data_IF_489713616374
#
_entry.id   IF_489713616374
#
_cell.length_a   1.000
_cell.length_b   1.000
_cell.length_c   1.000
_cell.angle_alpha   90.00
_cell.angle_beta   90.00
_cell.angle_gamma   90.00
#
_symmetry.space_group_name_H-M   'P 1'
#
loop_
_entity.id
_entity.type
_entity.pdbx_description
1 polymer ?
#
# COMPACT_ATOMS: atom_id res chain seq x y z
N UNK A 1 -3.53 8.25 30.13
CA UNK A 1 -1.97 7.23 30.15
C UNK A 1 -2.74 6.12 30.41
N UNK A 2 -1.99 4.73 29.88
CA UNK A 2 -2.59 3.62 30.00
C UNK A 2 -2.72 2.99 31.21
N UNK A 3 -2.17 3.47 32.37
CA UNK A 3 -2.50 3.07 33.94
C UNK A 3 -3.64 3.53 33.86
N UNK A 4 -3.85 5.02 33.50
CA UNK A 4 -5.49 5.44 33.72
C UNK A 4 -6.64 4.22 33.51
N UNK A 5 -6.61 3.82 32.32
CA UNK A 5 -7.55 3.07 31.08
C UNK A 5 -7.50 1.79 31.60
N UNK A 6 -6.41 0.95 32.10
CA UNK A 6 -6.27 -0.30 32.92
C UNK A 6 -6.62 -0.35 34.21
N UNK A 7 -6.36 1.04 35.02
CA UNK A 7 -7.39 1.07 36.35
C UNK A 7 -9.19 0.92 36.13
N UNK A 8 -9.72 1.84 35.27
CA UNK A 8 -10.50 1.87 34.79
C UNK A 8 -11.25 0.39 34.48
N UNK A 9 -10.72 -0.29 33.65
CA UNK A 9 -11.02 -1.58 33.12
C UNK A 9 -11.33 -2.49 34.28
N UNK A 10 -10.03 -2.68 35.24
CA UNK A 10 -10.17 -3.53 36.28
C UNK A 10 -11.31 -3.02 37.29
N UNK A 11 -11.73 -1.72 37.64
CA UNK A 11 -13.26 -1.33 38.37
C UNK A 11 -14.11 -1.94 37.89
N UNK A 12 -13.77 -2.53 35.78
CA UNK A 12 -15.21 -3.14 35.25
C UNK A 12 -16.14 -1.98 34.71
N UNK A 13 -15.61 -0.84 34.25
CA UNK A 13 -15.99 0.01 33.83
C UNK A 13 -15.67 -0.04 31.50
N UNK A 14 -16.59 0.62 30.97
CA UNK A 14 -16.43 0.30 29.33
C UNK A 14 -15.62 2.26 29.39
N UNK A 15 -14.41 1.46 29.05
CA UNK A 15 -13.68 3.16 29.09
C UNK A 15 -13.83 4.05 27.34
N UNK A 16 -14.29 5.14 26.91
CA UNK A 16 -14.23 5.53 25.62
C UNK A 16 -12.96 6.62 25.27
N UNK A 17 -12.64 6.58 24.80
CA UNK A 17 -11.10 6.99 24.57
C UNK A 17 -11.33 7.39 23.50
N UNK A 18 -11.23 9.24 22.78
CA UNK A 18 -10.79 9.80 21.48
C UNK A 18 -9.69 9.56 20.57
N UNK A 19 -9.98 8.99 19.69
CA UNK A 19 -9.13 8.99 18.71
C UNK A 19 -8.54 10.17 17.98
N UNK A 20 -7.95 9.46 17.07
CA UNK A 20 -7.71 10.67 16.10
C UNK A 20 -6.19 11.73 16.11
N UNK A 21 -6.17 12.12 17.51
CA UNK A 21 -5.22 12.96 18.41
C UNK A 21 -3.91 12.33 19.38
N UNK A 22 -3.31 13.29 19.66
CA UNK A 22 -2.46 12.97 20.10
C UNK A 22 -2.02 14.47 21.00
N UNK A 23 -1.51 14.10 22.11
CA UNK A 23 -0.55 15.65 22.86
C UNK A 23 0.34 15.84 22.67
N UNK A 24 1.00 16.87 22.12
CA UNK A 24 2.40 17.08 22.03
C UNK A 24 2.87 17.12 23.24
N UNK A 25 4.57 17.40 23.36
CA UNK A 25 5.23 17.78 24.10
C UNK A 25 5.11 19.21 25.33
N UNK A 26 4.35 20.15 24.81
CA UNK A 26 3.82 21.63 25.22
C UNK A 26 2.64 21.16 25.37
N UNK A 27 1.93 19.63 25.76
CA UNK A 27 0.60 20.14 26.01
C UNK A 27 -0.59 20.15 25.28
N UNK A 28 -0.08 20.73 23.64
CA UNK A 28 -1.39 20.87 22.25
C UNK A 28 -2.02 19.65 22.32
N UNK A 29 -2.83 19.78 22.47
CA UNK A 29 -4.02 18.62 21.33
C UNK A 29 -3.77 18.71 19.57
N UNK A 30 -3.07 17.71 19.25
CA UNK A 30 -3.07 17.56 17.64
C UNK A 30 -3.13 16.44 17.20
N UNK A 31 -3.60 16.40 15.51
CA UNK A 31 -4.02 15.34 14.97
C UNK A 31 -2.82 14.63 14.40
N UNK A 32 -3.13 13.37 14.39
CA UNK A 32 -2.38 12.02 13.58
C UNK A 32 -2.26 11.95 11.96
N UNK A 33 -3.34 12.43 11.77
CA UNK A 33 -3.55 12.95 10.36
C UNK A 33 -4.36 11.77 9.09
N UNK A 34 -4.48 11.72 8.53
CA UNK A 34 -5.35 10.51 7.97
C UNK A 34 -4.72 8.78 8.29
N UNK A 35 -5.98 8.47 9.20
CA UNK A 35 -5.71 6.86 9.14
C UNK A 35 -5.28 7.06 10.70
N UNK A 36 -5.58 7.88 11.48
CA UNK A 36 -5.30 8.09 12.46
C UNK A 36 -5.89 7.41 13.75
N UNK A 37 -7.33 7.65 13.31
CA UNK A 37 -8.00 7.01 14.40
C UNK A 37 -7.78 5.40 14.40
N UNK A 38 -7.46 4.33 13.02
CA UNK A 38 -6.73 3.35 13.04
C UNK A 38 -5.74 2.88 13.84
N UNK A 39 -4.38 3.88 13.85
CA UNK A 39 -3.45 3.83 14.93
C UNK A 39 -3.72 4.02 15.70
N UNK A 40 -4.47 5.42 16.34
CA UNK A 40 -5.30 5.43 18.17
C UNK A 40 -5.58 4.00 18.68
N UNK A 41 -6.52 3.30 18.02
CA UNK A 41 -7.17 1.97 18.37
C UNK A 41 -5.65 1.09 18.84
N UNK A 42 -5.06 0.85 17.94
CA UNK A 42 -3.85 0.14 17.62
C UNK A 42 -3.06 0.19 18.63
N UNK A 43 -2.55 1.53 19.15
CA UNK A 43 -1.58 1.74 20.10
C UNK A 43 -2.17 2.02 20.86
N UNK A 44 -2.97 2.25 21.07
CA UNK A 44 -4.37 1.80 22.26
C UNK A 44 -4.44 0.23 22.96
N UNK A 45 -4.82 -0.66 22.08
CA UNK A 45 -4.45 -2.05 22.20
C UNK A 45 -3.24 -2.71 22.23
N UNK A 46 -2.02 -1.70 22.04
CA UNK A 46 -0.51 -2.82 22.29
C UNK A 46 -0.46 -1.77 24.19
N UNK A 47 -0.73 -0.68 24.10
CA UNK A 47 -0.46 -0.10 25.67
C UNK A 47 -1.12 -0.97 26.55
N UNK A 48 -2.38 -1.25 26.34
CA UNK A 48 -3.22 -2.20 27.78
C UNK A 48 -3.11 -3.44 27.64
N UNK A 49 -2.17 -4.32 26.68
CA UNK A 49 -2.38 -5.23 25.93
C UNK A 49 -3.78 -6.38 25.73
N UNK A 50 -4.35 -5.49 25.29
CA UNK A 50 -5.20 -6.17 24.54
C UNK A 50 -5.32 -7.22 24.24
N UNK A 51 -6.22 -8.63 24.34
CA UNK A 51 -5.78 -9.55 23.29
C UNK A 51 -6.12 -9.22 21.97
N UNK A 52 -7.35 -8.46 21.19
CA UNK A 52 -7.48 -8.45 20.14
C UNK A 52 -8.03 -6.50 19.88
N UNK A 53 -7.73 -6.15 19.14
CA UNK A 53 -8.24 -4.57 18.57
C UNK A 53 -9.51 -5.06 17.49
N UNK A 54 -10.67 -4.75 17.49
CA UNK A 54 -11.42 -4.94 16.55
C UNK A 54 -11.45 -3.55 15.81
N UNK A 55 -11.80 -3.33 14.40
CA UNK A 55 -11.63 -2.39 13.38
C UNK A 55 -12.71 -2.31 12.51
N UNK A 56 -13.55 -1.50 13.37
CA UNK A 56 -15.00 -1.15 12.91
C UNK A 56 -15.34 -0.33 11.62
N UNK A 57 -15.67 -0.65 10.64
CA UNK A 57 -15.73 -0.23 9.40
C UNK A 57 -16.88 -0.13 8.05
N UNK A 58 -16.91 0.39 6.93
CA UNK A 58 -17.97 -0.22 6.06
C UNK A 58 -17.93 -1.09 5.41
N UNK A 59 -17.14 -2.21 5.37
CA UNK A 59 -16.74 -2.97 4.57
C UNK A 59 -16.42 -4.52 5.48
N UNK A 60 -17.02 -5.70 5.34
CA UNK A 60 -16.90 -6.88 6.20
C UNK A 60 -15.75 -7.41 6.43
N UNK A 61 -14.46 -6.94 5.81
CA UNK A 61 -13.44 -6.89 6.14
C UNK A 61 -12.53 -7.29 5.00
N UNK A 62 -11.10 -7.91 4.45
CA UNK A 62 -10.25 -7.97 3.46
C UNK A 62 -10.62 -8.68 2.36
N UNK A 63 -10.61 -7.81 1.30
CA UNK A 63 -11.16 -8.84 -0.30
C UNK A 63 -9.68 -9.27 -1.01
N UNK A 64 -9.69 -10.38 -1.99
CA UNK A 64 -8.48 -10.49 -2.38
C UNK A 64 -8.67 -9.94 -3.63
N UNK A 65 -9.46 -8.89 -4.04
CA UNK A 65 -9.40 -7.92 -5.03
C UNK A 65 -10.96 -6.70 -4.61
N UNK A 66 -10.74 -5.21 -4.59
CA UNK A 66 -11.88 -4.65 -4.72
C UNK A 66 -12.92 -4.91 -4.70
N UNK A 67 -14.00 -5.63 -4.44
CA UNK A 67 -15.53 -6.39 -4.93
C UNK A 67 -16.20 -5.49 -5.57
N UNK A 68 -15.73 -4.14 -6.23
CA UNK A 68 -16.57 -3.14 -6.55
C UNK A 68 -16.19 -3.15 -7.95
N UNK A 69 -14.80 -3.88 -7.92
CA UNK A 69 -14.22 -3.99 -9.41
C UNK A 69 -14.15 -5.41 -9.84
N UNK A 70 -14.40 -6.40 -9.33
CA UNK A 70 -14.29 -8.00 -9.02
C UNK A 70 -15.22 -8.05 -8.38
N UNK A 71 -16.66 -8.57 -8.72
CA UNK A 71 -17.50 -9.27 -7.91
C UNK A 71 -17.20 -10.92 -7.47
N UNK A 72 -16.58 -11.50 -8.28
CA UNK A 72 -16.24 -12.69 -7.13
C UNK A 72 -15.20 -12.18 -6.41
N UNK A 73 -14.42 -11.30 -6.27
CA UNK A 73 -13.51 -11.16 -4.70
C UNK A 73 -13.92 -11.59 -3.60
N UNK A 74 -13.14 -12.47 -3.14
CA UNK A 74 -13.38 -13.44 -1.75
C UNK A 74 -13.10 -13.05 -0.59
N UNK A 75 -13.50 -12.58 0.19
CA UNK A 75 -13.51 -12.29 2.06
C UNK A 75 -11.81 -13.19 2.34
N UNK A 76 -10.69 -12.70 2.67
CA UNK A 76 -9.28 -13.29 3.31
C UNK A 76 -10.12 -13.39 4.95
N UNK A 77 -10.06 -14.55 5.11
CA UNK A 77 -10.29 -14.55 6.68
C UNK A 77 -9.31 -14.26 7.88
N UNK A 78 -8.10 -14.76 7.26
CA UNK A 78 -7.18 -14.59 7.99
C UNK A 78 -5.68 -13.93 7.18
N UNK A 79 -5.03 -12.69 7.56
CA UNK A 79 -3.87 -12.27 6.26
C UNK A 79 -2.78 -11.45 7.78
N UNK A 80 -1.26 -12.00 6.99
CA UNK A 80 -0.54 -12.02 7.69
C UNK A 80 -0.37 -10.46 7.86
N UNK A 81 0.30 -9.87 8.84
CA UNK A 81 0.86 -8.04 8.83
C UNK A 81 1.54 -7.88 7.34
N UNK A 82 2.46 -8.53 7.31
CA UNK A 82 2.80 -7.98 5.43
C UNK A 82 2.28 -8.59 4.86
N UNK A 83 1.38 -9.02 4.61
CA UNK A 83 0.18 -9.29 3.39
C UNK A 83 -0.28 -8.28 3.55
N UNK A 84 -0.92 -7.73 4.56
CA UNK A 84 -1.96 -6.73 4.82
C UNK A 84 -0.76 -5.05 4.82
N UNK A 85 0.11 -5.15 4.88
CA UNK A 85 1.10 -3.83 5.31
C UNK A 85 0.86 -3.58 2.93
N UNK A 86 1.29 -4.93 1.91
CA UNK A 86 1.66 -4.90 0.70
C UNK A 86 0.42 -4.04 0.31
N UNK A 87 -0.88 -5.17 0.56
CA UNK A 87 -2.01 -4.36 -0.10
C UNK A 87 -2.56 -2.91 0.65
N UNK A 88 -2.05 -2.73 1.29
CA UNK A 88 -2.61 -1.29 1.82
C UNK A 88 -1.56 -0.30 1.05
N UNK A 89 -0.36 -0.53 1.08
CA UNK A 89 0.48 0.28 0.48
C UNK A 89 0.51 0.51 -1.34
N UNK A 90 -0.26 -1.16 -1.50
CA UNK A 90 -0.41 -1.06 -3.15
C UNK A 90 -2.03 -0.73 -3.60
N UNK A 91 -2.67 -0.16 -2.65
CA UNK A 91 -3.74 0.77 -3.07
C UNK A 91 -5.18 0.63 -2.45
N UNK A 92 -5.26 -0.89 -1.76
CA UNK A 92 -5.78 -1.17 -0.95
C UNK A 92 -6.47 -0.06 0.65
N UNK A 93 -7.67 -0.08 0.06
CA UNK A 93 -8.10 1.73 0.85
C UNK A 93 -8.88 1.10 2.25
N UNK A 94 -8.70 -0.48 2.86
CA UNK A 94 -9.14 -0.52 3.91
C UNK A 94 -8.56 -0.11 5.34
N UNK A 95 -7.32 -0.13 4.89
CA UNK A 95 -6.58 0.13 6.25
C UNK A 95 -5.19 1.40 5.48
N UNK A 96 -4.84 1.99 6.62
CA UNK A 96 -3.64 2.66 6.49
C UNK A 96 -2.39 1.85 6.70
N UNK A 97 -1.44 2.07 5.47
CA UNK A 97 -0.25 0.96 6.45
C UNK A 97 0.35 1.12 7.52
N UNK A 98 0.35 2.26 7.64
CA UNK A 98 0.97 3.37 9.18
C UNK A 98 0.34 2.32 10.26
N UNK A 99 -0.83 1.98 10.55
CA UNK A 99 -1.69 1.62 11.42
C UNK A 99 -1.40 -0.09 11.15
N UNK A 100 -0.92 -0.83 10.23
CA UNK A 100 -0.79 -1.78 9.96
C UNK A 100 1.19 -1.97 10.46
N UNK A 101 1.62 -1.41 10.15
CA UNK A 101 3.16 -1.23 10.16
C UNK A 101 3.18 -1.15 11.84
N UNK A 102 2.40 -0.72 12.47
CA UNK A 102 2.58 -0.12 14.68
C UNK A 102 1.72 -1.55 14.73
N UNK A 103 0.90 -1.94 14.33
CA UNK A 103 0.24 -3.18 14.35
C UNK A 103 1.38 -4.73 14.95
N UNK A 104 2.42 -4.54 13.57
CA UNK A 104 3.37 -5.85 13.31
C UNK A 104 4.41 -5.29 14.08
N UNK A 105 5.04 -4.18 14.45
CA UNK A 105 5.97 -3.58 15.19
C UNK A 105 5.25 -3.97 17.20
N UNK A 106 4.33 -4.15 17.33
CA UNK A 106 3.79 -4.30 18.73
C UNK A 106 2.97 -5.67 19.13
N UNK A 107 3.09 -6.20 17.74
CA UNK A 107 2.58 -7.57 17.66
C UNK A 107 1.36 -7.84 18.51
N UNK A 108 0.27 -6.99 18.01
CA UNK A 108 -0.74 -6.22 18.50
C UNK A 108 -2.25 -7.24 16.99
N UNK A 109 -2.44 -8.02 17.32
CA UNK A 109 -4.09 -8.76 16.58
C UNK A 109 -4.32 -7.92 16.72
N UNK A 110 -5.08 -7.81 15.41
CA UNK A 110 -6.40 -6.96 15.27
C UNK A 110 -7.96 -7.52 13.72
N UNK A 111 -8.99 -7.28 14.15
CA UNK A 111 -9.87 -7.66 13.26
C UNK A 111 -10.46 -6.52 12.65
N UNK A 112 -10.65 -6.35 10.91
CA UNK A 112 -11.09 -5.48 10.49
C UNK A 112 -12.79 -5.90 10.34
N UNK A 113 -13.86 -5.60 10.58
CA UNK A 113 -14.99 -5.75 10.59
C UNK A 113 -16.21 -4.61 9.60
N UNK A 114 -17.58 -5.43 9.41
CA UNK A 114 -18.38 -4.26 9.09
C UNK A 114 -19.18 -3.71 10.31
N UNK A 115 -19.47 -2.16 10.73
CA UNK A 115 -20.29 -2.08 11.66
C UNK A 115 -21.54 -2.06 11.72
N UNK A 116 -22.11 -2.47 10.57
CA UNK A 116 -23.77 -2.78 10.67
C UNK A 116 -24.10 -3.84 10.57
N UNK A 117 -22.87 -5.25 10.91
CA UNK A 117 -23.67 -6.33 10.97
C UNK A 117 -22.58 -6.99 11.55
N UNK A 118 -23.20 -8.84 12.55
CA UNK A 118 -22.04 -9.26 12.97
C UNK A 118 -21.39 -10.28 12.15
N UNK A 119 -21.35 -10.27 10.99
CA UNK A 119 -20.17 -11.44 10.38
C UNK A 119 -19.04 -11.11 10.75
N UNK A 120 -18.15 -12.13 10.45
CA UNK A 120 -16.65 -12.29 11.27
C UNK A 120 -15.80 -11.49 9.85
N UNK A 121 -14.94 -10.71 10.39
CA UNK A 121 -14.22 -9.61 9.65
C UNK A 121 -13.05 -10.63 8.90
N UNK A 122 -11.78 -9.60 8.62
CA UNK A 122 -10.98 -10.54 8.25
C UNK A 122 -9.63 -9.92 9.88
N UNK A 123 -9.41 -11.24 10.29
CA UNK A 123 -8.26 -11.37 11.44
C UNK A 123 -6.80 -10.96 10.82
N UNK A 124 -6.34 -9.81 11.20
CA UNK A 124 -4.28 -9.65 10.84
C UNK A 124 -3.88 -9.88 12.07
N UNK A 125 -3.11 -10.77 11.64
CA UNK A 125 -1.67 -11.07 13.14
C UNK A 125 -0.75 -11.94 11.69
N UNK A 126 0.33 -12.18 12.98
CA UNK A 126 1.78 -12.59 12.87
C UNK A 126 2.05 -13.79 11.68
N UNK A 127 1.38 -14.59 11.72
CA UNK A 127 1.24 -15.94 11.50
C UNK A 127 0.31 -16.17 10.81
N UNK A 128 -0.44 -17.02 9.89
CA UNK A 128 -1.50 -17.77 8.99
C UNK A 128 -0.64 -19.00 8.76
N UNK A 129 -1.34 -20.12 10.09
CA UNK A 129 -1.65 -21.43 9.29
C UNK A 129 -2.00 -21.99 8.14
N UNK A 130 -1.20 -22.17 7.05
CA UNK A 130 -1.37 -22.85 5.96
C UNK A 130 -0.64 -21.71 4.65
N UNK A 131 0.51 -21.57 4.35
CA UNK A 131 1.20 -20.52 3.53
C UNK A 131 1.72 -21.06 2.19
N UNK A 132 1.38 -22.68 2.55
CA UNK A 132 2.27 -24.00 1.61
C UNK A 132 1.67 -24.22 0.24
N UNK A 133 0.50 -23.57 0.38
CA UNK A 133 -0.80 -23.48 -1.23
C UNK A 133 -1.38 -22.61 -2.07
N UNK A 134 -1.09 -21.42 -1.22
CA UNK A 134 -1.51 -19.86 -1.80
C UNK A 134 -0.21 -19.04 -2.47
N UNK A 135 -0.25 -19.15 -3.90
CA UNK A 135 0.79 -18.16 -4.48
C UNK A 135 0.52 -16.69 -4.31
N UNK A 136 -1.05 -16.38 -4.66
CA UNK A 136 -0.91 -15.41 -4.47
C UNK A 136 -2.58 -15.16 -3.43
N UNK A 137 -2.41 -14.22 -2.37
CA UNK A 137 -3.67 -13.65 -1.53
C UNK A 137 -4.48 -12.52 -1.83
N UNK A 138 -4.02 -11.69 -3.17
CA UNK A 138 -4.70 -10.78 -2.92
C UNK A 138 -3.96 -9.66 -4.38
N UNK A 139 -4.91 -9.08 -4.98
CA UNK A 139 -4.57 -8.18 -6.01
C UNK A 139 -5.00 -6.67 -5.21
N UNK A 140 -3.98 -5.87 -5.40
CA UNK A 140 -4.65 -4.02 -5.38
C UNK A 140 -4.25 -3.36 -6.39
N UNK A 141 -5.19 -2.70 -6.67
CA UNK A 141 -4.91 -1.59 -7.65
C UNK A 141 -5.04 -0.42 -7.46
N UNK A 142 -4.33 0.71 -7.99
CA UNK A 142 -3.74 1.86 -7.75
C UNK A 142 -4.17 2.44 -9.02
N UNK A 143 -5.06 3.63 -8.94
CA UNK A 143 -5.80 4.34 -10.36
C UNK A 143 -5.18 5.28 -10.77
N UNK A 144 -4.32 6.02 -9.67
CA UNK A 144 -3.99 7.27 -9.94
C UNK A 144 -2.78 7.78 -10.18
N UNK A 145 -1.93 6.27 -10.70
CA UNK A 145 -0.82 6.19 -11.41
C UNK A 145 -0.45 6.42 -12.80
N UNK A 146 1.12 6.79 -12.73
CA UNK A 146 1.22 6.81 -14.29
C UNK A 146 2.58 6.43 -14.32
N UNK A 147 2.83 5.66 -15.74
CA UNK A 147 3.96 4.74 -16.02
C UNK A 147 5.05 5.86 -17.01
N UNK A 148 6.26 6.03 -16.76
CA UNK A 148 7.27 6.73 -17.62
C UNK A 148 8.21 4.94 -18.11
N UNK A 149 8.62 5.40 -19.48
CA UNK A 149 9.95 3.84 -19.58
C UNK A 149 10.59 5.06 -20.56
N UNK A 150 11.52 5.02 -20.33
CA UNK A 150 12.64 5.44 -21.42
C UNK A 150 13.49 4.13 -21.96
N UNK A 151 13.73 4.55 -23.05
CA UNK A 151 14.55 3.08 -23.85
C UNK A 151 15.61 3.71 -24.85
N UNK A 152 16.41 2.66 -24.93
CA UNK A 152 17.40 3.32 -25.87
C UNK A 152 18.61 3.92 -24.64
N UNK A 153 18.71 3.87 -23.45
CA UNK A 153 19.64 4.36 -22.47
C UNK A 153 20.42 4.13 -22.97
N UNK A 154 21.63 4.41 -22.75
CA UNK A 154 23.16 3.57 -23.04
C UNK A 154 23.56 3.39 -21.38
N UNK A 155 23.71 1.58 -21.53
CA UNK A 155 24.10 1.21 -20.08
C UNK A 155 25.65 1.64 -19.30
N UNK A 156 25.73 2.75 -19.06
CA UNK A 156 27.18 3.33 -18.32
C UNK A 156 26.61 3.61 -16.78
N UNK A 157 27.51 3.74 -16.49
CA UNK A 157 27.28 4.31 -15.17
C UNK A 157 26.97 5.65 -14.65
N UNK A 158 26.49 6.21 -14.02
CA UNK A 158 25.76 7.20 -13.94
C UNK A 158 24.37 7.83 -14.42
N UNK A 159 24.15 7.44 -15.47
CA UNK A 159 23.10 7.97 -16.58
C UNK A 159 21.92 7.72 -15.65
N UNK A 160 21.60 6.38 -14.78
CA UNK A 160 20.19 6.49 -13.92
C UNK A 160 20.04 7.14 -13.08
N UNK A 161 21.66 7.64 -12.50
CA UNK A 161 21.28 8.29 -11.22
C UNK A 161 20.87 10.08 -11.95
N UNK A 162 21.83 10.12 -13.07
CA UNK A 162 21.10 11.61 -13.19
C UNK A 162 19.48 11.11 -13.67
N UNK A 163 19.27 10.42 -14.07
CA UNK A 163 17.67 10.38 -14.32
C UNK A 163 16.80 10.72 -12.96
N UNK A 164 17.16 10.26 -12.18
CA UNK A 164 16.53 10.07 -10.93
C UNK A 164 16.55 11.26 -9.84
N UNK A 165 17.81 11.83 -10.05
CA UNK A 165 18.18 13.28 -9.61
C UNK A 165 17.54 13.87 -10.16
N UNK A 166 17.31 14.10 -11.17
CA UNK A 166 16.45 15.28 -12.53
C UNK A 166 15.13 15.09 -11.53
N UNK A 167 14.42 13.79 -11.36
CA UNK A 167 13.39 13.39 -10.71
C UNK A 167 13.43 14.15 -9.12
N UNK A 168 14.15 13.50 -8.77
CA UNK A 168 14.19 14.20 -7.34
C UNK A 168 14.48 15.59 -6.99
N UNK A 169 14.63 16.53 -7.83
CA UNK A 169 14.86 17.52 -7.35
C UNK A 169 13.39 18.24 -7.80
N UNK A 170 12.35 17.52 -8.21
CA UNK A 170 10.85 17.99 -8.56
C UNK A 170 9.88 17.70 -7.66
N UNK A 171 10.74 17.70 -6.26
CA UNK A 171 9.34 16.94 -5.02
C UNK A 171 8.44 15.62 -5.80
N UNK A 172 8.87 14.92 -6.92
CA UNK A 172 8.29 13.87 -7.57
C UNK A 172 8.84 12.44 -6.69
N UNK A 173 7.44 11.86 -6.30
CA UNK A 173 7.43 10.54 -5.79
C UNK A 173 7.47 9.70 -6.50
N UNK A 174 8.31 8.40 -6.47
CA UNK A 174 8.23 7.50 -7.06
C UNK A 174 8.39 5.98 -7.00
N UNK A 175 7.26 5.36 -6.85
CA UNK A 175 6.62 4.00 -5.91
C UNK A 175 7.06 2.99 -6.81
N UNK A 176 7.81 2.81 -7.56
CA UNK A 176 8.04 1.52 -8.52
C UNK A 176 9.50 2.13 -9.44
N UNK A 177 10.24 0.83 -9.81
CA UNK A 177 11.62 1.40 -10.61
C UNK A 177 12.00 0.19 -10.83
N UNK A 178 11.60 -0.18 -12.51
CA UNK A 178 12.36 -1.31 -13.03
C UNK A 178 13.26 -0.58 -14.11
N UNK A 179 14.60 -1.56 -14.09
CA UNK A 179 15.84 -1.68 -14.34
C UNK A 179 16.00 -3.10 -15.70
N UNK A 180 16.02 -2.98 -16.87
CA UNK A 180 16.77 -4.33 -17.51
C UNK A 180 17.71 -3.60 -18.54
N UNK A 181 18.55 -4.41 -18.67
CA UNK A 181 19.64 -4.26 -19.70
C UNK A 181 19.35 -5.15 -21.03
N UNK A 182 19.48 -4.27 -22.04
CA UNK A 182 19.31 -5.17 -23.01
C UNK A 182 20.88 -5.98 -23.88
N UNK A 183 20.56 -6.93 -24.61
CA UNK A 183 22.17 -6.95 -24.88
C UNK A 183 22.86 -6.56 -26.16
N UNK A 184 22.46 -5.28 -26.46
CA UNK A 184 22.93 -4.98 -27.25
C UNK A 184 23.68 -2.80 -26.78
N UNK A 185 23.76 -3.46 -25.23
CA UNK A 185 24.19 -2.45 -23.97
C UNK A 185 23.66 -1.50 -24.13
N UNK A 186 22.39 -1.01 -24.54
CA UNK A 186 21.06 -0.44 -24.12
C UNK A 186 20.27 -0.75 -22.88
N UNK A 187 19.85 0.41 -22.21
CA UNK A 187 19.29 0.07 -20.92
C UNK A 187 17.69 1.03 -20.96
N UNK A 188 16.68 -0.03 -20.46
CA UNK A 188 15.51 0.57 -20.42
C UNK A 188 15.20 0.52 -18.64
N UNK A 189 15.06 1.25 -18.90
CA UNK A 189 14.38 2.06 -17.46
C UNK A 189 13.11 2.56 -17.36
N UNK A 190 12.08 1.79 -16.69
CA UNK A 190 10.26 1.94 -16.48
C UNK A 190 10.19 2.56 -14.32
N UNK A 191 9.44 3.25 -14.46
CA UNK A 191 9.18 4.06 -12.97
C UNK A 191 7.89 4.60 -13.27
N UNK A 192 7.04 4.29 -11.98
CA UNK A 192 5.83 4.72 -11.81
C UNK A 192 5.98 6.38 -10.41
N UNK A 193 4.97 7.19 -11.05
CA UNK A 193 4.49 8.14 -10.33
C UNK A 193 3.16 8.69 -10.55
N UNK A 194 2.58 9.36 -9.37
CA UNK A 194 1.13 9.89 -9.47
C UNK A 194 0.76 10.60 -10.89
N UNK A 195 -0.13 10.26 -11.47
CA UNK A 195 -0.91 10.65 -13.00
C UNK A 195 -0.76 12.21 -13.01
N UNK A 196 -1.27 13.01 -11.73
CA UNK A 196 -0.87 14.23 -11.62
C UNK A 196 0.44 14.92 -11.78
N UNK A 197 1.51 14.05 -11.90
CA UNK A 197 3.04 14.78 -12.28
C UNK A 197 3.44 14.83 -12.93
N UNK A 198 3.00 13.57 -14.39
CA UNK A 198 3.29 12.78 -15.03
C UNK A 198 4.08 13.58 -16.17
N UNK A 199 3.31 14.97 -16.87
CA UNK A 199 3.64 16.08 -17.41
C UNK A 199 5.38 16.88 -16.94
N UNK A 200 4.83 16.90 -15.52
CA UNK A 200 5.84 17.33 -15.31
C UNK A 200 7.28 16.56 -15.26
N UNK A 201 7.43 16.05 -14.63
CA UNK A 201 8.16 14.65 -14.84
C UNK A 201 8.75 14.65 -16.02
N UNK A 202 8.00 14.38 -17.74
CA UNK A 202 8.34 14.48 -18.59
C UNK A 202 9.14 16.01 -19.05
N UNK A 203 8.33 16.72 -18.76
CA UNK A 203 9.41 18.30 -19.23
C UNK A 203 10.56 18.43 -18.93
N UNK A 204 10.68 17.95 -16.93
CA UNK A 204 11.73 17.38 -16.28
C UNK A 204 12.67 16.82 -16.82
N UNK A 205 12.49 15.79 -17.61
CA UNK A 205 13.46 14.72 -18.27
C UNK A 205 13.75 14.67 -19.13
N UNK A 206 13.60 15.70 -20.44
CA UNK A 206 13.36 16.03 -21.45
C UNK A 206 14.99 16.61 -21.95
N UNK A 207 15.36 17.84 -21.01
CA UNK A 207 16.51 18.10 -21.62
C UNK A 207 17.46 17.44 -21.17
N UNK A 208 17.37 16.63 -19.98
CA UNK A 208 18.36 15.60 -19.42
C UNK A 208 18.95 14.49 -20.31
N UNK A 209 17.62 13.65 -20.97
CA UNK A 209 17.59 12.67 -21.61
C UNK A 209 18.60 13.57 -23.27
N UNK A 210 17.86 14.57 -23.89
CA UNK A 210 18.71 14.76 -25.01
C UNK A 210 19.92 15.08 -24.86
N UNK A 211 20.50 15.65 -23.73
CA UNK A 211 22.24 15.79 -23.21
C UNK A 211 22.52 14.36 -23.12
N UNK A 212 22.23 13.27 -23.23
CA UNK A 212 22.90 12.16 -22.72
C UNK A 212 22.77 11.70 -23.66
N UNK A 213 21.97 11.43 -25.05
CA UNK A 213 21.78 10.48 -26.22
C UNK A 213 20.96 11.20 -27.22
N UNK A 214 20.61 11.42 -28.50
CA UNK A 214 19.61 12.32 -29.30
C UNK A 214 18.54 11.01 -29.43
N UNK A 215 19.33 9.61 -29.04
CA UNK A 215 18.26 8.36 -29.91
C UNK A 215 17.58 7.89 -28.23
N UNK A 216 17.68 8.95 -27.76
CA UNK A 216 16.77 8.26 -26.01
C UNK A 216 14.95 8.59 -26.42
N UNK A 217 14.66 7.41 -26.25
CA UNK A 217 13.11 7.98 -26.51
C UNK A 217 12.15 8.26 -25.02
N UNK A 218 11.47 8.67 -24.91
CA UNK A 218 10.71 8.81 -23.68
C UNK A 218 9.18 8.57 -24.10
N UNK A 219 8.85 7.30 -23.33
CA UNK A 219 7.23 6.94 -23.69
C UNK A 219 6.44 7.13 -22.17
N UNK A 220 5.49 8.07 -22.33
CA UNK A 220 4.42 8.30 -20.93
C UNK A 220 3.33 7.20 -21.38
N UNK A 221 2.81 6.48 -20.48
CA UNK A 221 1.53 5.72 -20.34
C UNK A 221 0.67 6.33 -19.31
N UNK A 222 -0.43 7.00 -19.49
CA UNK A 222 -1.42 7.31 -18.46
C UNK A 222 -2.65 6.49 -18.61
N UNK A 223 -2.66 5.42 -17.37
CA UNK A 223 -3.38 4.96 -17.10
C UNK A 223 -3.44 3.45 -17.34
N UNK A 224 -4.27 2.91 -16.63
CA UNK A 224 -4.35 1.06 -16.53
C UNK A 224 -5.55 0.43 -17.23
N UNK A 225 -6.35 1.06 -17.76
CA UNK A 225 -7.19 0.92 -18.56
C UNK A 225 -7.02 -0.70 -19.03
N UNK A 226 -6.04 -1.22 -19.72
CA UNK A 226 -6.20 -2.63 -20.26
C UNK A 226 -5.93 -3.46 -19.14
N UNK A 227 -5.06 -2.96 -18.03
CA UNK A 227 -5.02 -4.30 -17.51
C UNK A 227 -6.15 -4.56 -16.31
N UNK A 228 -7.58 -3.83 -16.64
CA UNK A 228 -8.25 -3.86 -15.58
C UNK A 228 -9.44 -4.81 -16.11
N UNK A 229 -9.46 -5.08 -17.74
CA UNK A 229 -10.29 -6.25 -18.34
C UNK A 229 -9.72 -7.47 -18.34
N UNK A 230 -8.02 -7.31 -18.22
CA UNK A 230 -7.38 -8.43 -18.08
C UNK A 230 -7.58 -9.05 -16.31
N UNK A 231 -7.32 -8.23 -15.55
CA UNK A 231 -7.75 -9.06 -14.20
C UNK A 231 -9.61 -9.19 -13.86
N UNK A 232 -10.15 -8.59 -14.64
CA UNK A 232 -11.67 -9.20 -14.87
C UNK A 232 -11.64 -10.81 -15.23
N UNK A 233 -10.68 -10.85 -16.38
CA UNK A 233 -10.64 -12.56 -17.25
C UNK A 233 -9.73 -13.31 -16.96
N UNK A 234 -8.58 -12.55 -16.00
CA UNK A 234 -8.44 -14.10 -15.03
C UNK A 234 -8.92 -14.61 -14.19
N UNK A 235 -9.92 -13.80 -13.47
CA UNK A 235 -11.15 -13.71 -12.62
C UNK A 235 -10.16 -13.95 -11.03
N UNK A 236 -10.23 -13.74 -10.15
CA UNK A 236 -9.56 -13.29 -8.58
C UNK A 236 -9.87 -14.88 -7.91
N UNK A 237 -10.80 -15.61 -8.61
CA UNK A 237 -10.95 -16.97 -7.70
C UNK A 237 -10.41 -18.14 -8.35
N UNK A 238 -9.53 -18.14 -9.35
CA UNK A 238 -8.89 -19.10 -10.02
C UNK A 238 -7.28 -19.41 -10.53
N UNK A 239 -6.65 -18.27 -9.88
CA UNK A 239 -5.52 -18.17 -10.11
C UNK A 239 -4.72 -18.89 -9.52
N UNK A 240 -4.19 -19.96 -9.47
CA UNK A 240 -3.51 -21.26 -9.01
C UNK A 240 -1.90 -21.18 -9.53
N UNK A 241 -1.95 -20.50 -10.20
CA UNK A 241 -0.39 -20.30 -11.18
C UNK A 241 0.47 -18.53 -11.42
N UNK A 242 0.57 -17.77 -10.46
CA UNK A 242 1.01 -16.38 -11.40
C UNK A 242 2.27 -16.11 -10.31
N UNK A 243 3.26 -16.29 -10.67
CA UNK A 243 4.55 -15.44 -10.53
C UNK A 243 4.38 -14.04 -10.02
N UNK A 244 4.40 -13.12 -8.76
CA UNK A 244 3.86 -12.00 -8.19
C UNK A 244 3.91 -11.19 -9.46
N UNK A 245 2.26 -10.64 -10.32
CA UNK A 245 2.43 -9.73 -10.98
C UNK A 245 1.99 -8.40 -10.17
N UNK A 246 2.79 -7.38 -10.05
CA UNK A 246 2.70 -6.44 -9.19
C UNK A 246 1.46 -5.71 -10.87
N UNK A 247 0.51 -5.58 -10.82
CA UNK A 247 -0.11 -5.09 -11.83
C UNK A 247 0.21 -3.53 -11.47
N UNK A 248 0.65 -3.00 -12.19
CA UNK A 248 0.97 -1.23 -12.61
C UNK A 248 0.37 -0.60 -13.77
#
# INVERSE_FOLDING_TARGET
TPDGVNRLLDEGHVVIVAGFQGEAADGRITTLGRGGSDLTAIAMAAAIKADLCQIYTDVDGVYTCDPRIVPDARKIPVISYEEMLEMASSGSKVMQSRSVEFASKFGVPFEVRNSMNQNPGTLVTQETMNMESVVIRGISLERDQAKITITSLPDQPGYAARVFDTIGKTDINIDMIIQNTGRDGLARISFTLHKSNLKKACDALAPVLADISPGIELEPKDGIAKDLEWLKAVGVGGVQNFDAVKLL
#
